data_IF_818222996375
#
_entry.id   IF_818222996375
#
_cell.length_a   1.000
_cell.length_b   1.000
_cell.length_c   1.000
_cell.angle_alpha   90.00
_cell.angle_beta   90.00
_cell.angle_gamma   90.00
#
_symmetry.space_group_name_H-M   'P 1'
#
loop_
_entity.id
_entity.type
_entity.pdbx_description
1 polymer ?
#
# COMPACT_ATOMS: atom_id res chain seq x y z
N UNK A 1 23.38 -10.70 17.60
CA UNK A 1 22.58 -9.77 18.79
C UNK A 1 21.98 -9.24 17.61
N UNK A 2 21.12 -9.20 16.82
CA UNK A 2 20.38 -7.97 16.26
C UNK A 2 20.04 -6.54 16.74
N UNK A 3 20.11 -5.77 15.45
CA UNK A 3 20.02 -4.68 16.50
C UNK A 3 19.18 -3.81 17.12
N UNK A 4 19.31 -2.64 17.51
CA UNK A 4 18.47 -2.05 18.57
C UNK A 4 17.52 -1.32 17.19
N UNK A 5 16.44 -1.69 16.96
CA UNK A 5 15.48 -1.23 15.91
C UNK A 5 14.94 -0.20 16.34
N UNK A 6 15.72 1.23 15.31
CA UNK A 6 16.26 2.62 15.76
C UNK A 6 14.27 2.42 15.62
N UNK A 7 13.51 3.63 16.29
CA UNK A 7 12.28 3.75 16.48
C UNK A 7 11.68 4.00 15.06
N UNK A 8 11.04 2.83 14.37
CA UNK A 8 10.42 2.81 13.23
C UNK A 8 8.74 4.02 13.55
N UNK A 9 8.81 5.08 13.01
CA UNK A 9 7.99 5.68 12.85
C UNK A 9 6.43 5.10 12.88
N UNK A 10 5.72 5.18 13.68
CA UNK A 10 3.95 4.48 13.63
C UNK A 10 3.78 5.20 12.26
N UNK A 11 3.02 4.85 11.55
CA UNK A 11 2.04 5.42 10.38
C UNK A 11 0.73 4.88 10.18
N UNK A 12 -0.12 5.44 10.36
CA UNK A 12 -1.36 4.96 10.50
C UNK A 12 -1.67 5.68 9.37
N UNK A 13 -2.40 4.62 7.98
CA UNK A 13 -3.71 4.96 7.31
C UNK A 13 -4.40 4.46 7.01
N UNK A 14 -5.37 5.54 6.61
CA UNK A 14 -7.13 5.23 6.46
C UNK A 14 -7.04 5.04 5.13
N UNK A 15 -8.04 4.04 5.08
CA UNK A 15 -8.31 3.51 3.56
C UNK A 15 -9.78 4.56 3.15
N UNK A 16 -9.39 5.63 1.88
CA UNK A 16 -10.35 6.69 1.87
C UNK A 16 -11.19 5.78 0.84
N UNK A 17 -11.03 5.15 -0.27
CA UNK A 17 -11.89 4.44 -0.94
C UNK A 17 -11.00 3.02 -0.91
N UNK A 18 -12.48 2.28 -0.95
CA UNK A 18 -12.26 0.36 -1.39
C UNK A 18 -11.13 0.10 -2.16
N UNK A 19 -10.15 -0.47 -1.94
CA UNK A 19 -8.89 -0.76 -2.85
C UNK A 19 -9.30 -2.52 -3.49
N UNK A 20 -10.50 -1.94 -4.25
CA UNK A 20 -10.63 -2.73 -5.58
C UNK A 20 -10.11 -2.13 -6.98
N UNK A 21 -10.41 -3.25 -7.79
CA UNK A 21 -9.72 -3.11 -8.76
C UNK A 21 -10.22 -2.29 -9.40
N UNK A 22 -11.40 -1.74 -9.81
CA UNK A 22 -12.14 -0.91 -10.18
C UNK A 22 -11.73 0.89 -9.90
N UNK A 23 -12.00 1.26 -8.26
CA UNK A 23 -11.10 2.22 -8.00
C UNK A 23 -10.19 2.56 -7.81
N UNK A 24 -8.92 1.42 -7.58
CA UNK A 24 -7.36 1.92 -8.23
C UNK A 24 -7.46 2.30 -9.79
N UNK A 25 -7.98 1.56 -10.58
CA UNK A 25 -7.87 1.73 -12.31
C UNK A 25 -8.33 3.35 -12.50
N UNK A 26 -9.79 3.40 -11.71
CA UNK A 26 -10.44 4.99 -11.34
C UNK A 26 -9.56 6.11 -10.91
N UNK A 27 -9.09 5.75 -9.82
CA UNK A 27 -7.86 6.61 -9.29
C UNK A 27 -6.66 7.13 -10.32
N UNK A 28 -6.00 6.30 -11.06
CA UNK A 28 -5.43 5.79 -11.92
C UNK A 28 -5.34 6.37 -13.16
N UNK A 29 -6.58 6.58 -13.85
CA UNK A 29 -7.11 7.18 -14.48
C UNK A 29 -7.26 8.73 -14.73
N UNK A 30 -8.03 9.09 -13.55
CA UNK A 30 -8.00 10.44 -13.07
C UNK A 30 -6.74 11.05 -12.67
N UNK A 31 -5.65 10.28 -12.11
CA UNK A 31 -4.51 10.70 -11.97
C UNK A 31 -3.81 11.45 -13.41
N UNK A 32 -3.29 12.94 -13.41
CA UNK A 32 -2.67 13.59 -14.33
C UNK A 32 -1.60 12.41 -15.19
N UNK A 33 -1.36 12.21 -16.37
CA UNK A 33 -0.49 11.43 -17.13
C UNK A 33 0.76 11.77 -16.02
N UNK A 34 1.54 12.80 -16.27
CA UNK A 34 2.89 12.69 -15.36
C UNK A 34 2.70 11.78 -14.24
N UNK A 35 2.03 11.88 -13.26
CA UNK A 35 1.87 11.13 -12.04
C UNK A 35 1.56 9.51 -13.06
N UNK A 36 1.01 9.46 -13.44
CA UNK A 36 0.54 8.09 -14.37
C UNK A 36 2.14 7.47 -14.97
N UNK A 37 3.15 8.43 -15.29
CA UNK A 37 4.28 7.53 -15.71
C UNK A 37 5.11 7.46 -14.56
N UNK A 38 5.09 8.38 -13.55
CA UNK A 38 5.51 8.09 -12.01
C UNK A 38 5.08 6.74 -11.74
N UNK A 39 3.85 6.54 -11.04
CA UNK A 39 3.90 5.62 -11.13
C UNK A 39 3.98 4.53 -11.98
N UNK A 40 3.78 4.38 -13.11
CA UNK A 40 4.46 2.87 -13.91
C UNK A 40 5.72 2.35 -13.66
N UNK A 41 6.72 3.54 -13.59
CA UNK A 41 7.95 3.53 -13.97
C UNK A 41 8.08 2.50 -12.58
N UNK A 42 8.01 3.41 -11.10
CA UNK A 42 7.54 2.79 -9.49
C UNK A 42 7.55 1.24 -9.76
N UNK A 43 6.34 1.18 -10.40
CA UNK A 43 5.72 -0.20 -10.50
C UNK A 43 6.72 -1.00 -11.25
N UNK A 44 6.73 -0.45 -12.52
CA UNK A 44 8.04 -1.57 -13.35
C UNK A 44 9.60 -1.45 -12.48
N UNK A 45 9.87 -0.95 -11.68
CA UNK A 45 10.82 -1.23 -10.65
C UNK A 45 10.73 -2.38 -9.62
N UNK A 46 9.11 -2.89 -9.01
CA UNK A 46 9.22 -3.91 -8.47
C UNK A 46 8.69 -5.20 -9.77
N UNK A 47 8.86 -5.22 -10.70
CA UNK A 47 7.88 -5.94 -12.05
C UNK A 47 6.38 -5.90 -12.19
N UNK A 48 6.29 -5.26 -11.46
CA UNK A 48 4.42 -4.78 -10.94
C UNK A 48 3.96 -4.09 -12.17
N UNK A 49 2.55 -4.18 -12.30
CA UNK A 49 1.05 -3.25 -13.17
C UNK A 49 0.34 -2.95 -12.30
N UNK A 50 -0.41 -1.87 -13.11
CA UNK A 50 -1.59 -1.60 -12.30
C UNK A 50 -2.40 -2.01 -12.12
N UNK A 51 -2.60 -2.97 -12.76
CA UNK A 51 -3.69 -4.47 -12.29
C UNK A 51 -3.14 -4.98 -11.31
N UNK A 52 -1.56 -5.16 -10.89
CA UNK A 52 -1.52 -6.13 -9.97
C UNK A 52 -1.46 -5.37 -8.49
N UNK A 53 -2.08 -3.71 -8.78
CA UNK A 53 -2.00 -3.02 -6.97
C UNK A 53 -3.34 -3.16 -6.16
N UNK A 54 -3.99 -3.93 -7.28
CA UNK A 54 -5.33 -4.14 -6.75
C UNK A 54 -5.43 -6.16 -6.41
N UNK A 55 -4.50 -6.72 -6.56
CA UNK A 55 -3.96 -7.84 -5.93
C UNK A 55 -3.23 -7.80 -4.54
N UNK A 56 -4.10 -7.29 -3.64
CA UNK A 56 -4.24 -6.96 -2.41
C UNK A 56 -4.81 -8.32 -1.46
N UNK A 57 -3.40 -8.70 -0.75
CA UNK A 57 -3.35 -10.24 0.00
C UNK A 57 -3.71 -9.62 1.88
N UNK A 58 -5.11 -9.81 2.04
CA UNK A 58 -5.70 -9.72 3.20
C UNK A 58 -5.37 -10.69 4.31
N UNK A 59 -4.71 -11.33 4.75
CA UNK A 59 -4.00 -12.46 6.08
C UNK A 59 -4.68 -12.44 6.97
N UNK A 60 -5.00 -13.24 7.94
CA UNK A 60 -4.72 -12.75 9.24
C UNK A 60 -3.47 -13.09 9.40
N UNK A 61 -2.60 -12.46 10.02
CA UNK A 61 -1.36 -12.58 10.31
C UNK A 61 -1.29 -13.95 11.87
N UNK A 62 -0.42 -15.17 11.12
CA UNK A 62 -0.11 -15.79 12.46
C UNK A 62 0.16 -15.78 13.62
N UNK A 63 -0.76 -15.79 15.04
CA UNK A 63 -0.11 -15.47 16.39
C UNK A 63 1.23 -16.44 16.36
N UNK A 64 2.36 -15.81 16.07
CA UNK A 64 3.84 -15.84 16.56
C UNK A 64 4.14 -15.11 18.03
N UNK A 65 4.79 -16.11 18.96
CA UNK A 65 5.00 -14.94 19.95
C UNK A 65 3.93 -14.59 20.90
N UNK A 66 2.55 -15.19 21.19
CA UNK A 66 1.67 -14.44 21.92
C UNK A 66 1.28 -13.14 21.05
N UNK A 67 1.65 -12.26 20.71
CA UNK A 67 1.12 -11.37 20.60
C UNK A 67 1.24 -11.39 19.00
N UNK A 68 -0.14 -11.15 18.43
CA UNK A 68 -1.07 -11.62 17.12
C UNK A 68 -2.02 -12.08 16.86
N UNK A 69 -2.87 -11.53 16.29
CA UNK A 69 -4.23 -11.68 15.72
C UNK A 69 -4.77 -10.08 15.19
N UNK A 70 -4.02 -9.44 14.16
CA UNK A 70 -4.50 -8.15 13.96
C UNK A 70 -4.83 -8.68 11.91
N UNK A 71 -5.68 -8.21 10.97
CA UNK A 71 -5.49 -8.47 9.77
C UNK A 71 -4.71 -7.53 9.26
N UNK A 72 -3.50 -8.61 8.55
CA UNK A 72 -2.52 -7.49 8.00
C UNK A 72 -2.97 -7.06 6.15
N UNK A 73 -2.50 -5.92 5.93
CA UNK A 73 -2.76 -6.11 4.47
C UNK A 73 -1.34 -5.84 3.88
N UNK A 74 -1.32 -7.01 3.09
CA UNK A 74 0.18 -7.24 2.50
C UNK A 74 -0.42 -6.32 1.00
N UNK A 75 0.59 -5.39 0.33
CA UNK A 75 0.50 -4.52 -0.28
C UNK A 75 1.80 -4.91 -1.31
N UNK A 76 1.71 -5.45 -2.72
CA UNK A 76 2.78 -5.79 -3.39
C UNK A 76 3.24 -5.02 -3.65
N UNK A 77 2.97 -3.58 -4.04
CA UNK A 77 4.03 -2.12 -3.90
C UNK A 77 3.65 -1.24 -3.31
N UNK A 78 4.59 0.04 -2.92
CA UNK A 78 4.98 0.27 -2.04
C UNK A 78 3.50 1.13 -1.64
N UNK A 79 3.35 1.88 -0.61
CA UNK A 79 2.23 2.43 0.26
C UNK A 79 2.15 3.66 -0.56
N UNK A 80 3.77 4.51 -0.95
CA UNK A 80 3.62 5.78 -1.25
C UNK A 80 2.51 5.89 -2.87
N UNK A 81 2.66 4.35 -3.87
CA UNK A 81 2.07 4.93 -4.92
C UNK A 81 0.48 4.68 -4.64
N UNK A 82 0.02 3.87 -3.17
CA UNK A 82 -1.58 4.14 -3.17
C UNK A 82 -1.73 5.50 -2.29
N UNK A 83 -0.78 6.24 -1.52
CA UNK A 83 -0.98 7.25 -1.57
C UNK A 83 -1.55 9.06 -2.41
N UNK A 84 -0.83 8.19 -3.59
CA UNK A 84 -0.42 9.37 -4.59
C UNK A 84 -1.56 9.22 -5.26
N UNK A 85 -2.33 7.97 -5.34
CA UNK A 85 -2.98 7.41 -5.91
C UNK A 85 -4.91 8.07 -5.03
N UNK A 86 -4.76 8.52 -3.44
CA UNK A 86 -5.46 9.29 -2.67
C UNK A 86 -6.38 7.85 -2.39
N UNK A 87 -5.54 6.82 -2.62
CA UNK A 87 -6.37 5.43 -1.85
C UNK A 87 -6.15 5.60 -0.53
N UNK A 88 -4.95 5.74 -0.21
CA UNK A 88 -4.60 5.35 1.23
C UNK A 88 -3.95 7.32 1.80
N UNK A 89 -4.66 7.64 2.59
CA UNK A 89 -4.16 9.06 3.10
C UNK A 89 -3.57 8.55 4.76
N UNK A 90 -2.67 9.39 5.20
CA UNK A 90 -1.93 9.23 6.06
C UNK A 90 -2.71 9.88 7.20
N UNK A 91 -2.67 9.06 8.22
CA UNK A 91 -3.71 10.03 9.15
C UNK A 91 -2.68 10.09 10.60
N UNK A 92 -1.79 11.33 10.48
CA UNK A 92 -0.88 11.00 11.54
C UNK A 92 -1.54 11.35 12.84
N UNK A 93 -1.48 11.10 14.15
CA UNK A 93 -2.33 11.47 15.27
C UNK A 93 -1.40 12.51 16.10
#
# INVERSE_FOLDING_TARGET
MPYPESYQPYHQYEVVMDLTTENIMKAYDEAPVELQDVIKSKLSDFNLSVDDLSDIKRGQIAKVFGQGGGIQIQFKSSIDIYEKLGLLKEVIK
#
